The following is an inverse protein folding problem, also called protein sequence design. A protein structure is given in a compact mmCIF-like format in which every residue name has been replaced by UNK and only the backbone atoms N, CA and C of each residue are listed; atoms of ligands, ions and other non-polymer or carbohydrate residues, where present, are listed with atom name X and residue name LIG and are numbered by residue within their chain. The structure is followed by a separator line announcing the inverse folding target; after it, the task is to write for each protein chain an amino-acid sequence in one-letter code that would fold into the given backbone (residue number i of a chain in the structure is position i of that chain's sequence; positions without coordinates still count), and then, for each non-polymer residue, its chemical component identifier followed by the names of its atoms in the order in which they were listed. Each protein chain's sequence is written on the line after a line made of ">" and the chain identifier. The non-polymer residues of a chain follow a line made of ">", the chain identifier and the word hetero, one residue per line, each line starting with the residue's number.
data_IF_656812956965
#
_entry.id   IF_656812956965
#
_cell.length_a   1.000
_cell.length_b   1.000
_cell.length_c   1.000
_cell.angle_alpha   90.00
_cell.angle_beta   90.00
_cell.angle_gamma   90.00
#
_symmetry.space_group_name_H-M   'P 1'
#
loop_
_entity.id
_entity.type
_entity.pdbx_description
1 polymer ?
#
# COMPACT_ATOMS: atom_id res chain seq x y z
N UNK A 1 22.41 2.10 30.86
CA UNK A 1 20.72 2.24 30.09
C UNK A 1 20.10 2.19 31.52
N UNK A 2 19.42 3.73 31.84
CA UNK A 2 18.61 3.82 32.77
C UNK A 2 17.32 3.22 32.32
N UNK A 3 16.50 3.33 33.13
CA UNK A 3 14.79 2.50 33.31
C UNK A 3 13.99 3.02 32.23
N UNK A 4 14.54 4.06 31.15
CA UNK A 4 13.59 5.02 30.94
C UNK A 4 14.09 4.73 29.22
N UNK A 5 14.40 4.30 28.37
CA UNK A 5 14.24 3.99 27.17
C UNK A 5 14.25 2.12 26.79
N UNK A 6 13.19 1.87 26.10
CA UNK A 6 13.24 0.95 25.39
C UNK A 6 13.18 0.60 24.11
N UNK A 7 13.94 -0.51 23.31
CA UNK A 7 14.45 -0.70 22.09
C UNK A 7 12.87 -0.89 21.34
N UNK A 8 12.46 -0.16 20.19
CA UNK A 8 11.46 -1.09 19.34
C UNK A 8 11.94 -1.28 18.27
N UNK A 9 12.98 -1.27 17.46
CA UNK A 9 13.41 -1.51 16.27
C UNK A 9 15.40 -1.45 16.36
N UNK A 10 15.76 -2.51 15.89
CA UNK A 10 17.47 -2.50 15.96
C UNK A 10 17.78 -3.23 14.57
N UNK A 11 18.57 -2.82 13.89
CA UNK A 11 19.05 -3.06 12.21
C UNK A 11 20.87 -3.05 12.48
N UNK A 12 20.97 -4.10 12.04
CA UNK A 12 22.20 -4.95 12.25
C UNK A 12 23.44 -5.06 10.98
N UNK A 13 24.18 -3.81 11.15
CA UNK A 13 24.77 -3.97 10.18
C UNK A 13 26.83 -3.70 10.32
N UNK A 14 27.67 -4.23 9.16
CA UNK A 14 28.73 -4.34 9.15
C UNK A 14 29.52 -3.30 9.26
N UNK A 15 29.15 -2.34 9.21
CA UNK A 15 29.85 -0.62 9.34
C UNK A 15 28.90 0.15 10.57
N UNK A 16 27.65 -0.05 10.05
CA UNK A 16 26.90 0.80 10.74
C UNK A 16 25.50 -0.25 12.01
N UNK A 17 25.22 0.87 12.28
CA UNK A 17 23.80 0.02 13.52
C UNK A 17 22.56 1.48 13.47
N UNK A 18 21.72 1.10 13.59
CA UNK A 18 20.61 1.57 13.82
C UNK A 18 19.83 1.17 14.59
N UNK A 19 19.50 2.40 15.36
CA UNK A 19 18.12 2.26 16.75
C UNK A 19 16.77 2.63 16.73
N UNK A 20 15.70 2.02 17.11
CA UNK A 20 14.62 2.90 17.47
C UNK A 20 14.13 2.98 18.76
N UNK A 21 14.50 3.65 19.54
CA UNK A 21 14.14 3.43 21.04
C UNK A 21 12.85 4.47 21.02
N UNK A 22 12.06 3.63 21.63
CA UNK A 22 10.69 4.64 23.24
C UNK A 22 11.01 4.71 24.72
N UNK A 23 10.66 6.22 24.45
CA UNK A 23 10.45 6.49 26.06
C UNK A 23 9.35 7.03 26.55
N UNK A 24 8.70 6.42 27.98
CA UNK A 24 7.72 7.21 28.16
C UNK A 24 7.89 8.15 29.08
N UNK A 25 9.49 9.23 29.11
CA UNK A 25 9.46 10.62 29.68
C UNK A 25 9.42 11.93 28.74
N UNK A 26 8.26 12.22 28.55
CA UNK A 26 8.12 13.75 28.21
C UNK A 26 8.87 15.19 27.90
N UNK A 27 9.92 14.64 29.09
CA UNK A 27 11.33 15.11 29.08
C UNK A 27 12.54 14.68 28.80
N UNK A 28 12.73 14.00 27.86
CA UNK A 28 14.32 13.64 27.63
C UNK A 28 14.90 14.91 27.01
N UNK A 29 15.93 14.99 28.10
CA UNK A 29 17.01 16.09 27.38
C UNK A 29 17.94 15.98 26.79
N UNK A 30 18.54 16.78 26.15
CA UNK A 30 19.63 16.50 24.81
C UNK A 30 20.91 15.83 25.73
N UNK A 31 20.94 16.56 26.86
CA UNK A 31 22.17 15.76 27.73
C UNK A 31 22.10 14.31 28.10
N UNK A 32 21.06 13.67 28.28
CA UNK A 32 20.44 12.55 28.21
C UNK A 32 20.99 11.61 27.06
N UNK A 33 20.83 12.23 25.97
CA UNK A 33 20.23 11.82 24.90
C UNK A 33 22.11 11.42 23.91
N UNK A 34 22.76 12.55 24.55
CA UNK A 34 24.50 12.93 24.38
C UNK A 34 24.50 11.76 24.99
N UNK A 35 24.75 11.37 26.81
CA UNK A 35 25.22 10.35 27.26
C UNK A 35 24.80 9.14 26.55
N UNK A 36 23.84 8.32 26.18
CA UNK A 36 23.02 7.21 25.60
C UNK A 36 23.99 7.46 24.05
N UNK A 37 24.16 8.11 23.55
CA UNK A 37 24.91 8.27 21.93
C UNK A 37 26.19 7.48 22.31
N UNK A 38 27.06 8.36 23.55
CA UNK A 38 28.03 7.70 23.82
C UNK A 38 28.35 6.16 24.09
N UNK A 39 27.63 5.75 25.26
CA UNK A 39 27.59 4.73 25.70
C UNK A 39 27.00 3.48 24.46
N UNK A 40 26.18 3.72 23.63
CA UNK A 40 26.32 3.01 22.10
C UNK A 40 27.39 3.12 21.58
N UNK A 41 28.00 4.05 21.07
CA UNK A 41 29.24 3.88 20.40
C UNK A 41 30.34 3.03 20.94
N UNK A 42 30.14 3.46 23.01
CA UNK A 42 31.36 2.68 23.25
C UNK A 42 31.21 1.60 23.16
N UNK A 43 29.88 0.57 22.98
CA UNK A 43 29.08 -0.84 23.28
C UNK A 43 29.72 -1.11 21.75
N UNK A 44 29.20 -0.63 20.79
CA UNK A 44 28.94 -1.03 19.17
C UNK A 44 30.37 -0.49 18.54
N UNK A 45 31.59 -0.31 20.01
CA UNK A 45 32.88 0.47 19.06
C UNK A 45 33.71 -0.38 17.94
N UNK A 46 33.77 0.52 16.99
CA UNK A 46 34.08 0.68 15.42
C UNK A 46 33.06 0.64 14.39
N UNK A 47 31.76 0.53 14.40
CA UNK A 47 31.04 1.12 13.75
C UNK A 47 30.00 2.10 14.09
N UNK A 48 29.78 2.76 13.27
CA UNK A 48 28.65 4.12 12.86
C UNK A 48 27.11 3.87 13.66
N UNK A 49 26.88 4.35 14.63
CA UNK A 49 25.45 4.14 15.77
C UNK A 49 24.41 5.41 15.08
N UNK A 50 23.24 5.18 14.53
CA UNK A 50 22.71 5.97 14.52
C UNK A 50 21.40 5.15 15.44
N UNK A 51 20.21 6.84 16.07
CA UNK A 51 19.22 5.93 16.77
C UNK A 51 18.52 6.95 16.47
N UNK A 52 17.10 6.70 17.01
CA UNK A 52 16.10 7.52 16.73
C UNK A 52 15.23 7.90 18.33
N UNK A 53 14.87 8.03 18.80
CA UNK A 53 14.17 8.01 20.29
C UNK A 53 12.18 8.35 20.24
N UNK A 54 11.43 8.20 20.22
CA UNK A 54 9.84 8.26 20.17
C UNK A 54 9.27 8.27 21.58
N UNK A 55 8.62 8.90 21.78
CA UNK A 55 7.82 9.49 23.07
C UNK A 55 6.45 8.71 23.13
N UNK A 56 5.97 7.93 24.18
CA UNK A 56 4.79 7.06 23.78
C UNK A 56 3.79 7.50 25.39
N UNK A 57 2.81 7.41 25.05
CA UNK A 57 1.70 7.43 26.57
C UNK A 57 2.02 6.26 27.50
N UNK A 58 1.46 6.20 28.71
CA UNK A 58 1.37 4.81 29.24
C UNK A 58 0.56 4.30 29.48
N UNK A 59 -0.55 4.42 28.29
CA UNK A 59 -1.63 3.93 28.13
C UNK A 59 -1.99 2.76 26.79
N UNK A 60 -0.55 3.54 25.93
CA UNK A 60 -0.50 3.23 24.32
C UNK A 60 0.81 1.93 24.40
N UNK A 61 1.10 1.18 25.54
CA UNK A 61 2.21 0.41 25.53
C UNK A 61 1.42 -0.79 26.84
N UNK A 62 1.94 -2.04 26.12
CA UNK A 62 1.17 -3.03 27.00
C UNK A 62 2.48 -3.40 27.59
N UNK A 63 2.57 -3.42 29.04
CA UNK A 63 3.91 -3.48 29.71
C UNK A 63 3.95 -5.17 30.00
N UNK A 64 4.37 -6.02 29.76
CA UNK A 64 4.94 -7.56 30.73
C UNK A 64 5.73 -8.19 30.42
N UNK A 65 6.94 -7.81 29.61
CA UNK A 65 7.88 -8.43 29.14
C UNK A 65 9.71 -7.86 29.47
N UNK A 66 9.55 -6.35 29.29
CA UNK A 66 10.58 -5.41 28.98
C UNK A 66 11.77 -5.45 30.15
N UNK A 67 10.89 -5.83 31.43
CA UNK A 67 11.77 -5.57 32.71
C UNK A 67 12.69 -6.80 33.59
N UNK A 68 13.04 -7.76 32.58
CA UNK A 68 13.75 -8.82 32.56
C UNK A 68 14.68 -9.32 31.99
N UNK A 69 14.77 -9.11 30.38
CA UNK A 69 16.18 -9.48 29.90
C UNK A 69 16.87 -8.19 29.96
N UNK A 70 17.98 -8.44 30.59
CA UNK A 70 19.37 -7.96 29.97
C UNK A 70 19.75 -8.35 28.36
N UNK A 71 19.33 -7.13 27.28
CA UNK A 71 19.03 -6.85 26.08
C UNK A 71 20.61 -7.78 25.57
N UNK A 72 21.57 -7.29 26.28
CA UNK A 72 22.92 -7.42 25.72
C UNK A 72 23.37 -8.73 26.06
N UNK A 73 23.03 -9.78 26.75
CA UNK A 73 22.89 -11.25 27.42
C UNK A 73 22.07 -12.24 26.09
N UNK A 74 20.61 -11.67 25.77
CA UNK A 74 19.93 -11.84 24.47
C UNK A 74 21.11 -11.81 23.16
N UNK A 75 20.96 -10.57 22.92
CA UNK A 75 21.94 -10.83 21.44
C UNK A 75 22.98 -11.69 21.63
N UNK A 76 24.00 -11.54 22.75
CA UNK A 76 24.86 -12.51 22.33
C UNK A 76 24.17 -13.77 22.32
N UNK A 77 23.67 -14.37 22.97
CA UNK A 77 23.45 -15.24 23.06
C UNK A 77 23.34 -15.74 21.77
N UNK A 78 21.78 -15.10 21.58
CA UNK A 78 21.21 -15.49 20.10
C UNK A 78 22.60 -15.52 18.69
N UNK A 79 23.40 -14.59 19.29
CA UNK A 79 24.49 -14.46 18.04
C UNK A 79 25.46 -15.51 17.96
N UNK A 80 25.56 -16.23 19.27
CA UNK A 80 26.41 -17.52 19.42
C UNK A 80 25.90 -18.53 18.83
N UNK A 81 24.10 -19.08 19.17
CA UNK A 81 23.29 -20.06 18.43
C UNK A 81 23.44 -19.43 17.36
N UNK A 82 23.41 -18.84 16.35
CA UNK A 82 23.81 -18.24 14.94
C UNK A 82 25.01 -18.73 14.50
N UNK A 83 25.64 -19.10 14.93
CA UNK A 83 27.70 -18.72 14.93
C UNK A 83 27.43 -20.40 14.66
N UNK A 84 26.63 -21.22 16.28
CA UNK A 84 26.98 -22.25 16.00
C UNK A 84 26.32 -22.89 15.13
N UNK A 85 25.11 -22.27 14.72
CA UNK A 85 24.38 -22.91 13.03
C UNK A 85 24.92 -22.44 11.96
N UNK A 86 26.13 -22.15 12.09
CA UNK A 86 27.10 -21.91 10.44
C UNK A 86 26.62 -19.93 9.65
N UNK A 87 25.86 -19.33 10.64
CA UNK A 87 25.17 -18.22 10.46
C UNK A 87 25.70 -17.11 10.68
N UNK A 88 26.21 -15.83 10.42
CA UNK A 88 26.51 -14.69 10.92
C UNK A 88 25.24 -13.64 10.18
N UNK A 89 24.84 -12.69 11.16
CA UNK A 89 23.85 -11.66 10.79
C UNK A 89 24.31 -11.18 9.81
N UNK A 90 23.93 -10.34 8.63
CA UNK A 90 24.17 -8.99 7.35
C UNK A 90 23.58 -8.30 7.93
N UNK A 91 24.06 -7.07 6.73
CA UNK A 91 23.30 -5.62 6.89
C UNK A 91 21.92 -5.43 6.69
N UNK A 92 21.10 -6.42 6.40
CA UNK A 92 19.56 -6.46 6.03
C UNK A 92 18.48 -7.39 6.78
N UNK A 93 19.54 -7.78 8.20
CA UNK A 93 18.50 -8.50 9.30
C UNK A 93 18.41 -8.12 10.58
N UNK A 94 17.31 -7.96 10.80
CA UNK A 94 16.72 -7.67 12.08
C UNK A 94 16.39 -8.28 13.02
N UNK A 95 15.97 -7.84 14.28
CA UNK A 95 15.79 -8.60 15.41
C UNK A 95 14.72 -7.32 16.11
N UNK A 96 13.50 -7.77 16.25
CA UNK A 96 12.23 -6.88 16.57
C UNK A 96 12.01 -7.56 18.06
N UNK A 97 11.32 -6.98 18.99
CA UNK A 97 11.25 -7.20 20.20
C UNK A 97 9.37 -6.83 20.18
N UNK A 98 8.57 -7.60 20.08
CA UNK A 98 6.99 -6.87 20.59
C UNK A 98 6.64 -7.87 21.32
N UNK A 99 5.10 -7.01 21.89
CA UNK A 99 4.47 -7.31 23.39
C UNK A 99 4.62 -8.89 23.43
N UNK A 100 4.07 -9.41 22.22
CA UNK A 100 3.56 -11.12 22.80
C UNK A 100 4.88 -12.15 21.93
N UNK A 101 5.55 -11.51 21.32
CA UNK A 101 6.45 -12.41 20.61
C UNK A 101 8.23 -11.96 19.59
N UNK A 102 8.73 -12.57 19.63
CA UNK A 102 10.11 -12.15 19.40
C UNK A 102 10.22 -11.90 17.59
N UNK A 103 10.43 -11.24 16.95
CA UNK A 103 10.57 -11.32 15.32
C UNK A 103 12.48 -11.04 14.74
N UNK A 104 12.08 -12.56 14.39
CA UNK A 104 13.73 -12.23 13.51
C UNK A 104 13.60 -12.23 12.30
N UNK A 105 14.01 -10.52 11.64
CA UNK A 105 13.76 -11.15 10.23
C UNK A 105 15.57 -11.01 9.65
N UNK A 106 15.11 -12.09 8.84
CA UNK A 106 16.73 -13.19 8.30
C UNK A 106 16.44 -12.52 6.48
N UNK A 107 17.20 -11.57 5.54
CA UNK A 107 16.99 -11.17 4.36
C UNK A 107 17.10 -12.19 3.56
N UNK A 108 18.24 -12.73 3.55
CA UNK A 108 18.56 -13.82 3.22
C UNK A 108 17.79 -15.53 3.28
N UNK A 109 17.71 -15.76 1.81
CA UNK A 109 16.15 -16.86 1.83
C UNK A 109 16.92 -18.06 1.89
N UNK A 110 18.30 -18.28 2.21
CA UNK A 110 18.79 -19.83 2.35
C UNK A 110 19.01 -19.78 3.62
N UNK A 111 19.46 -18.94 3.89
CA UNK A 111 20.18 -18.82 5.17
C UNK A 111 19.09 -19.23 6.48
N UNK A 112 17.75 -18.63 5.90
CA UNK A 112 16.36 -18.76 6.91
C UNK A 112 15.79 -20.03 6.73
N UNK A 113 15.73 -20.75 5.66
CA UNK A 113 15.77 -22.27 5.37
C UNK A 113 16.57 -23.41 5.88
N UNK A 114 18.06 -22.87 6.42
CA UNK A 114 19.00 -23.63 6.85
C UNK A 114 18.89 -23.54 8.12
N UNK A 115 18.51 -22.25 9.17
CA UNK A 115 18.21 -22.26 10.50
C UNK A 115 16.35 -22.71 10.70
N UNK A 116 15.47 -22.33 10.03
CA UNK A 116 14.13 -23.59 10.07
C UNK A 116 14.62 -25.27 10.09
N UNK A 117 15.45 -25.42 9.29
CA UNK A 117 15.82 -26.70 9.44
C UNK A 117 16.62 -27.02 10.20
N UNK A 118 17.40 -26.62 11.21
CA UNK A 118 18.01 -26.85 12.25
C UNK A 118 18.04 -26.69 13.49
N UNK A 119 16.89 -26.60 13.78
CA UNK A 119 16.11 -26.31 15.44
C UNK A 119 16.53 -25.18 15.73
N UNK A 120 17.09 -24.30 15.30
CA UNK A 120 17.70 -22.70 15.68
C UNK A 120 16.10 -22.25 16.25
N UNK A 121 14.97 -22.02 15.85
CA UNK A 121 13.59 -21.88 16.62
C UNK A 121 13.49 -22.22 17.90
N UNK A 122 13.98 -23.90 18.34
CA UNK A 122 13.39 -24.32 19.58
C UNK A 122 14.63 -23.96 20.23
N UNK A 123 16.21 -23.36 20.23
CA UNK A 123 17.22 -23.29 20.97
C UNK A 123 16.83 -22.23 22.08
N UNK A 124 16.65 -21.05 20.16
CA UNK A 124 16.50 -19.93 21.21
C UNK A 124 14.54 -20.38 22.41
N UNK A 125 13.65 -21.06 21.48
CA UNK A 125 12.80 -21.27 22.70
C UNK A 125 13.18 -21.63 23.95
N UNK A 126 13.99 -22.55 23.81
CA UNK A 126 14.75 -22.82 25.26
C UNK A 126 15.08 -22.45 26.43
N UNK A 127 15.92 -21.23 25.43
CA UNK A 127 17.09 -20.17 26.28
C UNK A 127 16.04 -19.45 26.39
N UNK A 128 14.76 -18.92 26.35
CA UNK A 128 13.88 -18.18 26.37
C UNK A 128 13.25 -18.45 27.54
N UNK A 129 12.67 -19.76 27.28
CA UNK A 129 11.59 -20.90 28.06
C UNK A 129 12.02 -21.01 29.73
N UNK A 130 13.63 -21.43 29.40
CA UNK A 130 14.64 -21.59 30.50
C UNK A 130 14.77 -20.50 31.62
N UNK A 131 14.71 -19.31 31.07
CA UNK A 131 14.84 -18.06 31.88
C UNK A 131 13.03 -17.30 32.65
N UNK A 132 12.16 -17.69 31.64
CA UNK A 132 10.89 -17.05 31.88
C UNK A 132 9.37 -18.18 32.50
N UNK A 133 8.31 -18.48 32.47
CA UNK A 133 7.20 -19.31 33.05
C UNK A 133 6.35 -19.29 32.53
N UNK A 134 6.36 -18.40 31.28
CA UNK A 134 5.40 -18.02 30.12
C UNK A 134 6.03 -18.50 29.13
N UNK A 135 5.20 -19.19 28.46
CA UNK A 135 5.45 -19.51 26.67
C UNK A 135 5.43 -18.39 25.94
N UNK A 136 6.74 -18.09 25.05
CA UNK A 136 6.76 -16.81 24.17
C UNK A 136 6.93 -17.74 22.91
N UNK A 137 6.07 -16.93 21.90
CA UNK A 137 6.09 -17.19 20.46
C UNK A 137 7.00 -16.57 19.55
N UNK A 138 8.03 -16.96 18.49
CA UNK A 138 8.88 -16.52 18.51
C UNK A 138 9.24 -16.74 16.74
N UNK A 139 8.80 -16.14 15.92
CA UNK A 139 8.76 -15.69 14.34
C UNK A 139 9.95 -15.40 13.43
N UNK A 140 10.01 -15.92 12.61
CA UNK A 140 11.42 -15.82 11.39
C UNK A 140 10.34 -15.02 10.17
N UNK A 141 10.79 -13.71 9.77
CA UNK A 141 10.13 -13.79 8.36
C UNK A 141 10.81 -13.56 7.58
N UNK A 142 10.04 -13.43 6.21
CA UNK A 142 10.55 -13.33 4.73
C UNK A 142 11.32 -11.74 4.58
N UNK A 143 10.27 -11.34 4.35
CA UNK A 143 10.14 -9.53 3.75
C UNK A 143 9.58 -8.66 4.97
N UNK A 144 9.93 -7.39 4.84
CA UNK A 144 10.08 -6.29 5.76
C UNK A 144 8.39 -5.86 5.27
N UNK A 145 7.21 -6.63 5.91
CA UNK A 145 5.98 -6.01 5.35
C UNK A 145 5.62 -4.30 6.23
N UNK A 146 5.44 -3.24 5.86
CA UNK A 146 4.98 -2.45 6.74
C UNK A 146 3.71 -2.60 7.62
N UNK A 147 3.49 -2.68 8.35
CA UNK A 147 2.79 -3.38 9.61
C UNK A 147 1.59 -3.07 8.76
N UNK A 148 0.63 -4.08 8.55
CA UNK A 148 -0.52 -4.07 9.11
C UNK A 148 -1.05 -6.07 8.76
N UNK A 149 -1.46 -5.98 10.53
CA UNK A 149 -2.36 -6.99 10.40
C UNK A 149 -1.75 -8.37 11.02
N UNK A 150 -2.27 -8.16 12.72
CA UNK A 150 -2.42 -9.11 13.88
C UNK A 150 -3.81 -10.19 12.74
N UNK A 151 -3.82 -10.81 11.92
CA UNK A 151 -5.09 -11.44 11.06
C UNK A 151 -5.31 -13.03 10.71
N UNK A 152 -3.89 -12.89 10.51
CA UNK A 152 -3.55 -14.08 9.37
C UNK A 152 -4.02 -15.23 9.95
N UNK A 153 -3.92 -15.84 11.24
CA UNK A 153 -4.44 -17.00 11.70
C UNK A 153 -5.55 -17.06 11.71
N UNK A 154 -6.33 -15.74 12.30
CA UNK A 154 -8.18 -15.93 12.52
C UNK A 154 -9.08 -15.75 11.23
N UNK A 155 -7.89 -14.95 10.15
CA UNK A 155 -8.65 -15.11 8.93
C UNK A 155 -8.39 -17.27 7.82
N UNK A 156 -7.01 -17.59 8.15
CA UNK A 156 -7.17 -18.85 7.35
C UNK A 156 -8.16 -19.90 8.49
N UNK A 157 -7.96 -19.53 9.60
CA UNK A 157 -9.61 -20.54 10.28
C UNK A 157 -10.88 -20.31 9.93
N UNK A 158 -11.14 -19.33 9.84
CA UNK A 158 -12.59 -18.69 9.56
C UNK A 158 -12.65 -18.63 7.77
N UNK A 159 -11.80 -18.72 7.30
CA UNK A 159 -12.01 -19.37 5.68
C UNK A 159 -12.26 -20.28 5.32
N UNK A 160 -11.38 -21.39 6.13
CA UNK A 160 -11.58 -22.50 5.51
C UNK A 160 -12.43 -23.36 6.66
N UNK A 161 -13.14 -22.56 7.32
CA UNK A 161 -14.52 -23.09 8.24
C UNK A 161 -15.50 -22.58 7.25
N UNK A 162 -15.76 -21.12 6.60
CA UNK A 162 -16.31 -20.52 5.38
C UNK A 162 -16.56 -21.64 4.41
N UNK A 163 -15.33 -22.34 3.89
CA UNK A 163 -15.27 -22.89 2.86
C UNK A 163 -15.84 -24.28 3.08
N UNK A 164 -15.70 -24.75 3.94
CA UNK A 164 -16.56 -25.72 4.88
C UNK A 164 -17.96 -26.19 4.62
N UNK A 165 -18.69 -24.21 4.64
CA UNK A 165 -19.75 -24.86 4.84
C UNK A 165 -20.51 -24.23 3.77
N UNK A 166 -19.71 -23.36 2.94
CA UNK A 166 -20.23 -23.02 1.53
C UNK A 166 -20.32 -24.21 0.40
N UNK A 167 -19.06 -25.85 0.88
CA UNK A 167 -19.15 -26.86 0.32
C UNK A 167 -20.60 -27.68 1.01
N UNK A 168 -21.09 -27.21 1.96
CA UNK A 168 -22.60 -28.00 2.18
C UNK A 168 -23.50 -27.32 2.27
N UNK A 169 -23.54 -26.20 2.02
CA UNK A 169 -24.52 -25.13 1.08
C UNK A 169 -24.76 -25.42 -0.59
N UNK A 170 -23.76 -25.64 -1.28
CA UNK A 170 -23.65 -25.72 -2.44
C UNK A 170 -24.63 -27.37 -2.78
N UNK A 171 -24.06 -28.24 -2.14
CA UNK A 171 -25.31 -29.68 -2.14
C UNK A 171 -26.75 -29.53 -1.73
N UNK A 172 -26.51 -29.09 -1.04
CA UNK A 172 -27.92 -28.68 -0.49
C UNK A 172 -28.63 -27.56 -1.46
N UNK A 173 -28.17 -26.39 -1.82
CA UNK A 173 -28.91 -26.03 -3.02
C UNK A 173 -29.22 -26.28 -4.27
N UNK A 174 -28.02 -27.63 -4.69
CA UNK A 174 -29.06 -28.04 -6.12
C UNK A 174 -30.46 -28.91 -5.84
N UNK A 175 -30.33 -29.40 -4.93
CA UNK A 175 -31.91 -29.68 -4.85
C UNK A 175 -33.48 -28.69 -4.33
N UNK A 176 -33.35 -27.45 -4.32
CA UNK A 176 -34.10 -26.36 -3.56
C UNK A 176 -34.00 -25.46 -4.85
N UNK A 177 -33.97 -25.44 -5.82
CA UNK A 177 -34.07 -24.28 -7.06
C UNK A 177 -34.58 -24.56 -7.79
N UNK A 178 -35.86 -25.27 -8.01
CA UNK A 178 -36.94 -25.53 -8.81
C UNK A 178 -37.95 -24.79 -8.34
N UNK A 179 -38.74 -23.95 -7.52
CA UNK A 179 -39.53 -22.91 -7.80
C UNK A 179 -39.19 -21.81 -6.31
N UNK A 180 -39.25 -20.38 -7.66
CA UNK A 180 -40.15 -19.32 -7.99
C UNK A 180 -39.62 -18.50 -8.43
N UNK A 181 -40.59 -18.61 -9.95
CA UNK A 181 -40.32 -16.80 -10.60
C UNK A 181 -41.42 -15.74 -10.17
N UNK A 182 -41.22 -14.83 -9.96
CA UNK A 182 -41.39 -13.72 -10.83
C UNK A 182 -41.46 -12.17 -10.32
N UNK A 183 -41.31 -10.91 -10.78
CA UNK A 183 -40.58 -10.21 -11.60
C UNK A 183 -40.91 -8.71 -10.99
N UNK A 184 -38.78 -8.07 -11.30
CA UNK A 184 -39.28 -6.84 -11.33
C UNK A 184 -38.50 -5.93 -12.22
N UNK A 185 -38.75 -5.63 -13.25
CA UNK A 185 -38.64 -3.93 -14.40
C UNK A 185 -37.58 -3.95 -14.59
N UNK A 186 -36.68 -3.93 -15.80
CA UNK A 186 -35.68 -3.38 -16.97
C UNK A 186 -34.94 -2.44 -16.46
N UNK A 187 -34.24 -2.43 -15.92
CA UNK A 187 -32.60 -1.44 -16.22
C UNK A 187 -31.84 -2.39 -16.69
N UNK A 188 -32.24 -2.36 -18.39
CA UNK A 188 -31.10 -3.16 -19.69
C UNK A 188 -29.35 -2.49 -19.22
N UNK A 189 -28.78 -3.44 -18.23
CA UNK A 189 -27.51 -3.51 -18.38
C UNK A 189 -27.08 -2.95 -19.80
N UNK A 190 -26.05 -2.03 -20.15
CA UNK A 190 -25.52 -1.97 -21.20
C UNK A 190 -24.32 -3.23 -21.55
N UNK A 191 -24.83 -4.05 -22.77
CA UNK A 191 -24.26 -4.85 -23.27
C UNK A 191 -23.70 -4.75 -24.78
N UNK A 192 -22.75 -4.82 -25.22
CA UNK A 192 -22.79 -5.58 -26.60
C UNK A 192 -21.51 -6.39 -26.87
N UNK A 193 -22.12 -7.02 -28.16
CA UNK A 193 -21.48 -8.44 -28.38
C UNK A 193 -21.72 -9.48 -27.99
N UNK A 194 -20.34 -10.35 -27.43
CA UNK A 194 -20.36 -12.12 -27.06
C UNK A 194 -20.28 -11.72 -25.74
N UNK A 195 -21.57 -12.48 -25.15
CA UNK A 195 -21.79 -13.26 -23.47
C UNK A 195 -20.53 -13.05 -22.92
N UNK A 196 -20.61 -12.10 -21.97
CA UNK A 196 -19.15 -12.20 -21.01
C UNK A 196 -19.44 -13.67 -20.20
N UNK A 197 -18.59 -13.91 -20.03
CA UNK A 197 -18.57 -15.51 -19.00
C UNK A 197 -17.83 -14.95 -17.52
N UNK A 198 -19.11 -15.20 -16.63
CA UNK A 198 -18.17 -15.06 -14.66
C UNK A 198 -17.26 -16.36 -14.45
N UNK A 199 -16.86 -17.15 -15.64
CA UNK A 199 -15.63 -17.96 -15.43
C UNK A 199 -14.49 -18.13 -16.07
N UNK A 200 -14.63 -16.57 -17.10
CA UNK A 200 -13.78 -16.24 -17.43
C UNK A 200 -12.62 -15.28 -16.63
N UNK A 201 -11.51 -15.37 -16.18
CA UNK A 201 -10.53 -15.17 -15.34
C UNK A 201 -10.88 -13.85 -16.30
N UNK A 202 -10.38 -12.45 -15.15
CA UNK A 202 -10.26 -11.60 -15.52
C UNK A 202 -8.71 -11.10 -15.42
N UNK A 203 -7.86 -10.60 -15.98
CA UNK A 203 -6.69 -10.18 -16.24
C UNK A 203 -6.07 -8.76 -16.30
N UNK A 204 -4.85 -8.42 -15.37
CA UNK A 204 -4.37 -7.43 -15.80
C UNK A 204 -3.90 -6.93 -16.23
N UNK A 205 -4.01 -5.57 -17.22
CA UNK A 205 -3.68 -4.83 -18.43
C UNK A 205 -2.16 -5.26 -18.53
N UNK A 206 -1.53 -5.69 -17.61
CA UNK A 206 0.21 -5.10 -17.25
C UNK A 206 0.97 -6.39 -17.77
N UNK A 207 -0.14 -7.53 -17.66
CA UNK A 207 0.51 -9.16 -18.07
C UNK A 207 -0.32 -9.76 -19.43
N UNK A 208 -0.72 -8.61 -20.25
CA UNK A 208 -0.85 -8.92 -21.44
C UNK A 208 0.27 -8.92 -22.42
N UNK A 209 0.27 -9.52 -23.45
CA UNK A 209 1.12 -9.44 -24.24
C UNK A 209 0.64 -9.53 -25.56
N UNK A 210 1.53 -9.99 -26.86
CA UNK A 210 0.68 -10.53 -28.15
C UNK A 210 0.44 -11.91 -28.50
N UNK A 211 1.10 -12.40 -27.32
CA UNK A 211 0.81 -14.47 -27.33
C UNK A 211 -0.70 -14.63 -26.37
N UNK A 212 -1.38 -13.29 -25.75
CA UNK A 212 -2.31 -13.25 -24.59
C UNK A 212 -3.74 -14.03 -25.57
N UNK A 213 -4.20 -13.39 -26.62
CA UNK A 213 -4.74 -14.08 -27.19
C UNK A 213 -6.04 -13.92 -26.89
N UNK A 214 -7.23 -14.63 -26.32
CA UNK A 214 -8.84 -14.34 -26.21
C UNK A 214 -8.30 -14.02 -24.50
N UNK A 215 -8.58 -12.33 -24.06
CA UNK A 215 -8.58 -12.07 -22.37
C UNK A 215 -10.08 -11.31 -22.27
N UNK A 216 -10.13 -11.25 -20.85
CA UNK A 216 -11.07 -10.37 -20.70
C UNK A 216 -10.38 -9.48 -19.49
N UNK A 217 -10.88 -7.97 -19.89
CA UNK A 217 -10.08 -6.60 -18.95
C UNK A 217 -11.29 -5.92 -18.28
N UNK A 218 -10.69 -5.42 -17.44
CA UNK A 218 -11.69 -4.52 -17.05
C UNK A 218 -10.90 -2.87 -16.77
N UNK A 219 -11.43 -2.08 -17.00
CA UNK A 219 -11.00 -0.57 -16.93
C UNK A 219 -11.77 0.59 -17.15
N UNK A 220 -11.25 2.08 -16.72
CA UNK A 220 -11.52 3.05 -17.15
C UNK A 220 -11.63 3.48 -18.74
N UNK A 221 -12.52 4.07 -19.79
CA UNK A 221 -12.26 4.36 -20.92
C UNK A 221 -12.05 5.93 -20.97
N UNK A 222 -11.14 5.64 -21.73
CA UNK A 222 -10.84 6.80 -22.57
C UNK A 222 -10.12 7.19 -23.83
N UNK A 223 -9.78 8.11 -24.30
CA UNK A 223 -9.24 8.66 -25.59
C UNK A 223 -10.57 8.08 -27.00
N UNK A 224 -11.70 8.23 -27.01
CA UNK A 224 -12.52 7.77 -28.06
C UNK A 224 -12.38 8.66 -29.32
N UNK A 225 -12.34 7.62 -30.42
CA UNK A 225 -12.12 8.04 -31.71
C UNK A 225 -13.13 7.19 -32.60
N UNK A 226 -14.09 7.61 -33.64
CA UNK A 226 -14.93 6.87 -34.34
C UNK A 226 -14.54 7.41 -35.54
N UNK A 227 -13.99 6.26 -36.67
CA UNK A 227 -13.89 6.42 -37.72
C UNK A 227 -14.80 5.13 -38.96
N UNK A 228 -15.42 6.25 -39.85
CA UNK A 228 -16.01 5.37 -40.50
C UNK A 228 -15.40 4.73 -41.65
N UNK A 229 -15.17 3.66 -42.06
CA UNK A 229 -14.75 2.38 -43.01
C UNK A 229 -15.29 3.03 -44.43
N UNK A 230 -14.27 2.14 -45.30
CA UNK A 230 -14.98 2.06 -46.80
C UNK A 230 -16.43 1.48 -47.03
N UNK A 231 -16.43 0.62 -46.26
CA UNK A 231 -17.56 -0.60 -46.34
C UNK A 231 -19.07 0.20 -45.95
N UNK A 232 -18.92 1.25 -45.24
CA UNK A 232 -19.79 1.98 -44.38
C UNK A 232 -19.76 1.31 -43.04
N UNK A 233 -19.03 0.20 -42.55
CA UNK A 233 -19.28 0.16 -40.83
C UNK A 233 -18.43 1.29 -39.92
N UNK A 234 -18.57 1.16 -38.85
CA UNK A 234 -17.75 2.22 -37.67
C UNK A 234 -16.62 1.58 -37.30
N UNK A 235 -15.90 2.15 -37.00
CA UNK A 235 -14.67 1.61 -35.98
C UNK A 235 -14.67 2.54 -34.52
N UNK A 236 -14.66 1.85 -33.60
CA UNK A 236 -14.33 2.57 -32.34
C UNK A 236 -13.20 2.56 -31.69
N UNK A 237 -12.05 3.59 -32.25
CA UNK A 237 -10.97 3.35 -31.17
C UNK A 237 -11.29 3.71 -29.86
N UNK A 238 -10.45 3.50 -28.82
CA UNK A 238 -10.42 4.08 -27.85
C UNK A 238 -9.20 3.31 -26.56
N UNK A 239 -9.07 3.66 -25.91
CA UNK A 239 -7.97 3.00 -24.54
C UNK A 239 -9.09 2.49 -23.28
N UNK A 240 -8.63 1.71 -23.00
CA UNK A 240 -8.74 1.02 -21.46
C UNK A 240 -7.89 0.84 -20.51
N UNK A 241 -8.12 1.89 -19.22
CA UNK A 241 -6.95 1.37 -18.46
C UNK A 241 -7.61 0.44 -16.92
N UNK A 242 -6.55 -0.21 -16.54
CA UNK A 242 -6.96 -0.92 -15.14
C UNK A 242 -6.32 -0.33 -14.07
N UNK A 243 -5.93 0.47 -14.08
CA UNK A 243 -4.49 1.51 -13.20
C UNK A 243 -3.16 0.44 -13.07
N UNK A 244 -3.16 -0.48 -13.56
CA UNK A 244 -1.78 -1.15 -13.89
C UNK A 244 -1.21 -0.56 -15.43
N UNK A 245 -2.03 -0.73 -16.32
CA UNK A 245 -1.89 0.07 -17.37
C UNK A 245 -2.93 0.14 -18.38
N UNK A 246 -2.45 0.29 -19.62
CA UNK A 246 -3.38 0.83 -20.34
C UNK A 246 -3.33 0.14 -21.87
N UNK A 247 -4.35 -0.19 -22.31
CA UNK A 247 -4.62 -1.05 -23.24
C UNK A 247 -5.26 -0.22 -24.82
N UNK A 248 -4.84 -0.23 -26.02
CA UNK A 248 -5.68 0.43 -27.07
C UNK A 248 -6.36 -0.42 -27.38
N UNK A 249 -8.04 -0.47 -27.95
CA UNK A 249 -8.93 -1.06 -27.59
C UNK A 249 -9.61 -0.47 -29.25
N UNK A 250 -10.09 -2.07 -29.56
CA UNK A 250 -10.59 -1.63 -31.42
C UNK A 250 -12.10 -2.24 -30.90
N UNK A 251 -13.31 -1.54 -31.74
CA UNK A 251 -14.34 -2.50 -31.91
C UNK A 251 -15.04 -1.97 -33.12
N UNK A 252 -15.83 -3.43 -33.94
CA UNK A 252 -16.48 -2.80 -34.87
C UNK A 252 -18.30 -2.78 -35.05
N UNK A 253 -18.70 -1.55 -34.94
CA UNK A 253 -19.57 -0.72 -34.87
C UNK A 253 -20.57 -1.15 -36.18
N UNK A 254 -21.39 -1.71 -35.89
CA UNK A 254 -22.76 -1.84 -37.25
C UNK A 254 -23.37 -0.95 -36.83
N UNK A 255 -24.77 -0.06 -37.58
CA UNK A 255 -25.71 1.03 -37.39
C UNK A 255 -26.60 1.01 -36.15
N UNK A 256 -27.00 -0.80 -35.28
CA UNK A 256 -27.21 -0.82 -34.48
C UNK A 256 -26.67 -0.93 -33.20
N UNK A 257 -25.47 -1.34 -33.47
CA UNK A 257 -24.60 -1.33 -31.98
C UNK A 257 -23.12 0.12 -31.61
N UNK A 258 -23.93 1.00 -32.88
CA UNK A 258 -23.37 2.23 -32.88
C UNK A 258 -24.54 3.38 -32.09
N UNK A 259 -25.25 2.54 -32.47
CA UNK A 259 -26.71 3.50 -31.08
C UNK A 259 -26.69 2.86 -29.82
N UNK A 260 -26.62 2.19 -29.21
CA UNK A 260 -26.40 1.23 -28.63
C UNK A 260 -25.03 2.04 -27.57
N UNK A 261 -24.09 1.76 -28.40
CA UNK A 261 -22.68 2.45 -28.00
C UNK A 261 -22.48 3.67 -27.64
N UNK A 262 -23.07 4.52 -28.84
CA UNK A 262 -23.41 6.18 -28.25
C UNK A 262 -24.06 6.70 -26.89
N UNK A 263 -25.29 5.96 -27.11
CA UNK A 263 -26.05 5.98 -25.66
C UNK A 263 -25.15 5.90 -24.29
N UNK A 264 -23.92 5.06 -24.46
CA UNK A 264 -23.69 4.62 -22.93
C UNK A 264 -22.19 5.22 -23.11
N UNK A 265 -21.18 5.12 -24.17
CA UNK A 265 -19.76 5.58 -24.39
C UNK A 265 -19.91 6.53 -25.19
N UNK A 266 -20.03 7.55 -24.51
CA UNK A 266 -19.73 8.90 -25.25
C UNK A 266 -18.59 10.16 -24.19
N UNK A 267 -18.19 11.38 -25.33
CA UNK A 267 -17.61 12.64 -23.71
C UNK A 267 -17.89 12.62 -22.71
N UNK A 268 -19.31 12.50 -22.79
CA UNK A 268 -19.63 12.86 -21.57
C UNK A 268 -19.58 11.93 -20.36
N UNK A 269 -19.83 10.22 -20.59
CA UNK A 269 -19.60 9.41 -19.73
C UNK A 269 -18.20 8.71 -19.70
N UNK A 270 -17.26 9.41 -20.93
CA UNK A 270 -15.63 9.01 -20.65
C UNK A 270 -15.11 10.50 -19.89
N UNK A 271 -15.81 11.56 -19.57
CA UNK A 271 -15.34 12.63 -18.38
C UNK A 271 -15.96 12.37 -17.13
N UNK A 272 -16.78 11.92 -17.05
CA UNK A 272 -17.00 11.09 -15.59
C UNK A 272 -16.90 9.68 -14.98
N UNK A 273 -15.61 9.19 -16.44
CA UNK A 273 -15.21 7.74 -15.80
C UNK A 273 -15.48 6.53 -16.01
N UNK A 274 -16.24 6.06 -17.27
CA UNK A 274 -17.26 5.24 -17.14
C UNK A 274 -15.98 3.83 -17.15
N UNK A 275 -16.66 2.86 -16.39
CA UNK A 275 -15.93 1.86 -16.63
C UNK A 275 -16.62 0.79 -16.92
N UNK A 276 -16.15 -0.09 -17.71
CA UNK A 276 -16.26 -1.24 -18.34
C UNK A 276 -15.29 -2.77 -18.36
N UNK A 277 -15.96 -3.45 -18.32
CA UNK A 277 -15.87 -5.52 -18.35
C UNK A 277 -15.61 -5.56 -20.34
N UNK A 278 -14.44 -5.73 -21.04
CA UNK A 278 -14.33 -5.97 -22.49
C UNK A 278 -13.65 -7.28 -22.26
N UNK A 279 -14.16 -8.11 -23.05
CA UNK A 279 -14.20 -9.47 -23.48
C UNK A 279 -13.27 -9.86 -25.18
N UNK A 280 -12.42 -9.89 -25.10
CA UNK A 280 -11.63 -10.11 -27.02
C UNK A 280 -10.19 -10.29 -26.84
N UNK A 281 -10.08 -10.40 -28.50
CA UNK A 281 -8.79 -11.25 -28.82
C UNK A 281 -7.89 -9.97 -28.34
N UNK A 282 -6.29 -10.16 -28.00
CA UNK A 282 -5.35 -9.06 -27.82
C UNK A 282 -4.04 -9.64 -28.83
N UNK A 283 -3.64 -8.78 -29.76
CA UNK A 283 -2.84 -9.03 -30.91
C UNK A 283 -1.95 -7.99 -31.35
N UNK A 284 -1.00 -8.21 -32.20
CA UNK A 284 -0.24 -7.43 -32.55
C UNK A 284 -0.94 -6.30 -33.53
N UNK A 285 -1.14 -4.87 -33.58
CA UNK A 285 -1.91 -4.26 -34.26
C UNK A 285 -0.60 -4.06 -35.46
N UNK A 286 -0.37 -4.27 -36.42
CA UNK A 286 0.85 -3.48 -37.48
C UNK A 286 0.75 -2.13 -37.86
N UNK A 287 -0.67 -1.70 -37.66
CA UNK A 287 -0.95 0.03 -38.24
C UNK A 287 -0.65 0.31 -37.05
N UNK A 288 -1.05 0.07 -35.89
CA UNK A 288 -0.53 1.38 -34.85
C UNK A 288 0.78 0.91 -34.14
N UNK A 289 1.24 -0.17 -34.39
CA UNK A 289 3.03 -0.81 -33.84
C UNK A 289 2.60 -0.80 -32.74
N UNK A 290 1.71 -1.62 -32.45
CA UNK A 290 1.64 -1.88 -30.62
C UNK A 290 0.31 -3.01 -30.66
N UNK A 291 0.57 -3.31 -29.49
CA UNK A 291 -0.22 -5.03 -28.31
C UNK A 291 -1.99 -3.83 -28.88
N UNK A 292 -2.93 -4.27 -28.89
CA UNK A 292 -4.37 -3.55 -29.45
C UNK A 292 -4.91 -4.96 -28.99
N UNK A 293 -6.23 -4.93 -28.36
CA UNK A 293 -7.46 -5.37 -28.24
C UNK A 293 -8.80 -5.39 -29.04
N UNK A 294 -8.60 -6.75 -30.03
CA UNK A 294 -9.96 -6.51 -30.86
C UNK A 294 -11.17 -7.34 -29.72
N UNK A 295 -11.80 -6.06 -29.74
CA UNK A 295 -13.24 -6.13 -28.79
C UNK A 295 -14.39 -7.15 -29.40
N UNK A 296 -14.48 -8.42 -28.97
CA UNK A 296 -15.86 -9.56 -29.32
C UNK A 296 -17.10 -8.94 -28.42
N UNK A 297 -16.64 -8.37 -27.16
CA UNK A 297 -17.77 -8.07 -26.44
C UNK A 297 -17.57 -7.52 -25.33
N UNK A 298 -18.29 -6.51 -24.81
CA UNK A 298 -18.21 -5.19 -23.68
C UNK A 298 -19.67 -5.36 -22.91
N UNK A 299 -19.10 -5.23 -21.45
CA UNK A 299 -20.87 -4.64 -20.59
C UNK A 299 -20.00 -3.46 -19.45
N UNK A 300 -21.09 -2.78 -19.30
CA UNK A 300 -20.60 -1.27 -18.24
C UNK A 300 -20.83 -2.44 -16.91
N UNK A 301 -19.41 -1.76 -16.01
CA UNK A 301 -19.51 -2.38 -14.74
C UNK A 301 -18.97 -1.10 -13.86
N UNK A 302 -20.17 -1.61 -13.17
CA UNK A 302 -19.48 -0.42 -11.54
C UNK A 302 -18.02 -0.46 -11.35
N UNK A 303 -17.76 1.22 -11.75
CA UNK A 303 -16.37 1.72 -10.89
C UNK A 303 -16.20 0.92 -9.15
N UNK A 304 -15.01 0.44 -9.18
CA UNK A 304 -14.91 0.48 -7.88
C UNK A 304 -14.43 1.64 -7.30
N UNK A 305 -15.55 2.57 -6.37
CA UNK A 305 -14.64 3.49 -5.70
C UNK A 305 -14.51 3.23 -4.65
N UNK A 306 -13.24 3.52 -3.87
CA UNK A 306 -13.35 3.63 -2.45
C UNK A 306 -14.25 4.20 -1.23
N UNK A 307 -14.84 3.60 -0.32
CA UNK A 307 -15.97 4.59 0.21
C UNK A 307 -15.10 4.22 1.55
N UNK A 308 -15.48 5.60 1.97
CA UNK A 308 -15.24 5.70 3.64
C UNK A 308 -16.29 5.23 4.24
N UNK A 309 -16.43 4.50 5.37
CA UNK A 309 -17.34 3.83 5.83
C UNK A 309 -17.49 4.19 7.31
N UNK A 310 -16.66 5.39 7.61
CA UNK A 310 -16.32 5.59 9.24
C UNK A 310 -17.61 6.81 9.60
N UNK A 311 -17.96 6.59 10.68
CA UNK A 311 -18.98 7.51 11.41
C UNK A 311 -18.48 8.73 11.29
N UNK A 312 -17.37 9.08 11.38
CA UNK A 312 -16.91 10.47 12.01
C UNK A 312 -15.78 10.55 10.94
N UNK A 313 -15.84 11.15 9.78
CA UNK A 313 -15.12 11.68 8.59
C UNK A 313 -13.61 12.51 9.12
N UNK A 314 -13.02 11.64 8.51
CA UNK A 314 -11.67 12.83 8.25
C UNK A 314 -11.59 13.56 7.42
N UNK A 315 -10.72 14.63 7.70
CA UNK A 315 -10.39 16.09 7.26
C UNK A 315 -8.83 15.76 7.19
N UNK A 316 -8.45 16.16 5.72
CA UNK A 316 -7.56 16.15 4.80
C UNK A 316 -6.75 17.61 5.54
N UNK A 317 -5.63 17.33 5.45
CA UNK A 317 -5.16 18.98 6.03
C UNK A 317 -3.67 18.92 5.36
N UNK A 318 -3.19 18.55 4.59
CA UNK A 318 -2.03 18.33 4.13
C UNK A 318 -2.22 17.74 2.41
N UNK A 319 -2.00 18.24 1.49
CA UNK A 319 -2.58 18.16 0.08
C UNK A 319 -2.44 19.24 -0.96
N UNK A 320 -1.23 18.28 -1.82
CA UNK A 320 -0.41 19.52 -3.17
C UNK A 320 -1.28 19.10 -3.90
N UNK A 321 -1.95 20.34 -4.88
CA UNK A 321 -2.90 20.80 -5.91
C UNK A 321 -1.36 20.82 -6.87
N UNK A 322 -2.28 20.39 -8.23
CA UNK A 322 -1.90 20.87 -9.58
C UNK A 322 -1.16 21.96 -9.92
N UNK A 323 -1.07 23.11 -8.46
CA UNK A 323 -0.20 24.27 -8.67
C UNK A 323 1.00 24.42 -7.93
N UNK A 324 1.17 23.37 -7.10
CA UNK A 324 2.37 23.01 -6.55
C UNK A 324 3.47 22.22 -7.86
N UNK A 325 4.46 23.31 -8.15
CA UNK A 325 5.69 23.03 -9.29
C UNK A 325 5.87 22.03 -8.85
N UNK A 326 5.98 20.97 -10.05
CA UNK A 326 6.20 19.32 -10.73
C UNK A 326 6.05 18.58 -9.50
N UNK A 327 5.52 18.59 -8.81
CA UNK A 327 5.17 17.54 -7.17
C UNK A 327 3.32 17.51 -7.13
N UNK A 328 2.84 18.21 -7.39
CA UNK A 328 1.12 18.02 -7.18
C UNK A 328 0.68 17.85 -8.48
N UNK A 329 -0.29 16.52 -8.32
CA UNK A 329 -0.97 16.02 -9.31
C UNK A 329 -2.44 16.02 -9.25
N UNK A 330 -3.00 16.80 -7.76
CA UNK A 330 -4.38 16.84 -7.39
C UNK A 330 -5.33 17.74 -8.21
N UNK A 331 -6.16 17.30 -9.22
CA UNK A 331 -7.55 18.44 -9.50
C UNK A 331 -8.23 19.01 -8.74
N UNK A 332 -8.47 20.25 -8.10
CA UNK A 332 -9.35 20.52 -7.17
C UNK A 332 -11.28 20.19 -7.70
N UNK A 333 -11.06 20.23 -8.80
CA UNK A 333 -12.52 19.74 -9.09
C UNK A 333 -12.84 18.17 -9.18
N UNK A 334 -12.14 17.34 -9.17
CA UNK A 334 -12.10 16.24 -9.12
C UNK A 334 -11.76 15.93 -7.74
N UNK A 335 -11.20 16.36 -6.75
CA UNK A 335 -11.25 16.30 -5.68
C UNK A 335 -12.46 16.86 -4.85
N UNK A 336 -13.37 18.41 -5.47
CA UNK A 336 -14.44 18.34 -4.52
C UNK A 336 -15.59 17.44 -4.88
N UNK A 337 -15.70 16.94 -6.16
CA UNK A 337 -16.33 15.54 -5.91
C UNK A 337 -16.41 14.25 -5.47
N UNK A 338 -15.01 13.92 -5.21
CA UNK A 338 -14.55 13.16 -4.04
C UNK A 338 -14.84 12.92 -3.23
N UNK A 339 -14.74 14.12 -2.24
CA UNK A 339 -14.86 14.39 -0.83
C UNK A 339 -16.31 14.79 -0.86
N UNK A 340 -17.30 14.90 -1.74
CA UNK A 340 -18.50 14.97 -1.70
C UNK A 340 -19.13 13.19 -1.46
N UNK A 341 -18.29 12.88 -2.29
CA UNK A 341 -19.17 11.53 -2.29
C UNK A 341 -18.39 10.53 -0.83
N UNK A 342 -17.49 10.63 -0.94
CA UNK A 342 -16.88 10.53 0.44
C UNK A 342 -17.22 11.30 2.17
N UNK A 343 -18.30 12.00 1.40
CA UNK A 343 -19.02 13.00 2.81
C UNK A 343 -18.21 13.70 3.35
N UNK A 344 -16.34 14.12 3.48
CA UNK A 344 -16.08 14.91 4.00
C UNK A 344 -16.44 16.48 4.16
N UNK A 345 -16.14 16.90 5.05
CA UNK A 345 -16.77 18.38 5.92
C UNK A 345 -15.78 19.37 5.64
N UNK A 346 -14.41 19.24 5.46
CA UNK A 346 -13.59 19.97 4.78
C UNK A 346 -12.09 19.64 4.37
N UNK A 347 -11.53 20.24 3.39
CA UNK A 347 -9.85 20.29 3.45
C UNK A 347 -9.03 20.62 3.03
N UNK A 348 -7.86 21.13 3.58
CA UNK A 348 -6.56 21.91 3.18
C UNK A 348 -5.86 21.14 2.18
N UNK A 349 -5.53 22.43 1.94
CA UNK A 349 -4.49 22.02 0.62
C UNK A 349 -2.99 23.18 0.77
N UNK A 350 -2.05 22.52 1.06
CA UNK A 350 -0.84 22.97 1.22
C UNK A 350 0.00 23.10 0.27
N UNK A 351 -0.15 23.84 -1.03
CA UNK A 351 1.24 23.62 -1.53
C UNK A 351 2.29 24.27 -1.70
N UNK A 352 3.22 23.58 -1.70
CA UNK A 352 4.73 24.02 -1.71
C UNK A 352 5.20 25.27 -2.22
N UNK A 353 5.76 26.05 -1.16
CA UNK A 353 6.08 27.57 -1.54
C UNK A 353 5.45 28.09 -1.97
N UNK A 354 3.87 27.91 -2.57
CA UNK A 354 2.96 28.85 -3.11
C UNK A 354 1.64 28.99 -2.92
N UNK A 355 1.12 29.91 -3.13
CA UNK A 355 -0.56 29.63 -3.11
C UNK A 355 -1.90 30.32 -3.71
N UNK A 356 -0.97 29.59 -5.14
CA UNK A 356 -2.38 29.83 -6.27
C UNK A 356 -3.16 28.80 -6.66
N UNK A 357 -3.37 28.05 -6.05
CA UNK A 357 -4.59 27.47 -5.88
C UNK A 357 -5.75 28.90 -5.36
N UNK A 358 -5.28 28.98 -4.31
CA UNK A 358 -6.18 29.98 -3.24
C UNK A 358 -7.70 30.46 -4.13
N UNK A 359 -7.49 30.96 -5.68
CA UNK A 359 -8.77 31.15 -6.51
C UNK A 359 -9.61 30.26 -6.61
N UNK A 360 -9.29 29.86 -7.26
CA UNK A 360 -9.97 27.96 -7.73
C UNK A 360 -10.23 27.71 -6.69
N UNK A 361 -9.96 27.16 -5.34
CA UNK A 361 -10.24 26.98 -3.91
C UNK A 361 -11.59 27.88 -3.57
N UNK A 362 -11.38 29.12 -3.45
CA UNK A 362 -12.28 29.94 -3.26
C UNK A 362 -13.68 30.00 -4.01
N UNK A 363 -13.62 29.42 -5.41
CA UNK A 363 -14.63 29.71 -6.78
C UNK A 363 -15.39 28.08 -6.27
N UNK A 364 -14.62 26.56 -6.10
CA UNK A 364 -15.13 25.92 -5.80
C UNK A 364 -15.37 25.33 -4.42
N UNK A 365 -15.27 25.54 -3.19
CA UNK A 365 -15.70 25.80 -2.13
C UNK A 365 -16.31 26.98 -1.16
N UNK A 366 -16.26 28.20 -1.83
CA UNK A 366 -16.47 28.98 -1.13
C UNK A 366 -18.22 29.12 -0.98
N UNK A 367 -18.92 28.58 -1.62
CA UNK A 367 -20.86 28.57 -1.65
C UNK A 367 -20.78 26.83 -1.17
N UNK A 368 -20.17 25.58 -0.98
CA UNK A 368 -20.13 24.57 -0.59
C UNK A 368 -20.27 24.25 0.53
N UNK A 369 -20.88 23.13 0.79
CA UNK A 369 -20.91 22.59 2.11
C UNK A 369 -19.45 21.84 2.62
N UNK A 370 -18.44 22.01 1.45
CA UNK A 370 -17.05 21.45 2.28
C UNK A 370 -16.63 22.64 2.48
N UNK A 371 -15.67 22.63 3.75
CA UNK A 371 -14.95 24.02 4.33
C UNK A 371 -13.39 23.68 3.81
N UNK A 372 -13.14 24.35 2.75
CA UNK A 372 -11.73 25.12 2.49
C UNK A 372 -10.46 25.77 3.53
N UNK A 373 -9.72 25.39 3.67
CA UNK A 373 -8.92 25.71 4.64
C UNK A 373 -7.85 25.56 3.78
N UNK A 374 -7.40 26.87 4.00
CA UNK A 374 -6.18 28.10 2.81
C UNK A 374 -4.61 27.12 3.82
N UNK A 375 -4.07 26.59 3.41
CA UNK A 375 -2.35 26.32 3.83
C UNK A 375 -1.70 26.56 2.49
N UNK A 376 -0.52 26.23 3.65
CA UNK A 376 0.98 26.89 2.73
C UNK A 376 2.16 25.89 3.45
N UNK A 377 2.70 24.95 2.14
CA UNK A 377 3.88 24.39 2.92
C UNK A 377 5.08 25.44 2.66
N UNK A 378 5.82 25.39 3.55
CA UNK A 378 6.93 26.12 3.31
C UNK A 378 8.33 25.19 4.38
N UNK A 379 9.42 25.59 2.96
CA UNK A 379 10.39 25.17 3.45
C UNK A 379 11.29 26.52 4.57
N UNK A 380 11.21 25.86 5.84
CA UNK A 380 12.08 27.07 6.65
C UNK A 380 13.39 26.77 7.13
N UNK A 381 14.26 27.37 6.93
CA UNK A 381 15.68 27.51 7.11
C UNK A 381 16.02 28.22 8.29
N UNK A 382 17.22 27.45 9.15
CA UNK A 382 17.47 28.53 10.13
C UNK A 382 18.40 28.91 9.91
N UNK A 383 18.37 30.66 11.15
CA UNK A 383 18.55 32.15 10.71
C UNK A 383 20.58 31.65 10.36
N UNK A 384 21.02 30.67 11.55
CA UNK A 384 22.37 30.82 11.49
C UNK A 384 22.87 28.88 11.25
N UNK A 385 22.60 28.60 10.10
CA UNK A 385 22.87 26.92 9.73
C UNK A 385 24.63 26.86 10.27
N UNK A 386 24.44 26.10 11.07
CA UNK A 386 25.92 25.38 11.59
C UNK A 386 26.51 25.12 10.22
N UNK A 387 27.58 25.65 10.11
CA UNK A 387 28.61 25.48 8.65
C UNK A 387 29.74 23.93 9.47
N UNK A 388 29.70 24.05 10.24
CA UNK A 388 30.49 22.77 10.80
C UNK A 388 29.92 21.82 11.69
N UNK A 389 29.38 20.46 11.23
CA UNK A 389 29.16 19.12 12.56
C UNK A 389 30.55 18.53 12.31
N UNK A 390 30.53 18.11 13.86
CA UNK A 390 31.44 17.58 14.13
C UNK A 390 33.15 17.86 13.72
N UNK A 391 33.29 18.95 14.75
CA UNK A 391 35.02 19.74 14.98
C UNK A 391 35.75 18.89 15.48
N UNK A 392 36.43 18.03 14.82
CA UNK A 392 37.57 17.72 16.23
C UNK A 392 38.60 18.18 15.35
N UNK A 393 39.69 18.50 16.40
CA UNK A 393 40.44 19.51 16.02
C UNK A 393 41.57 18.14 14.94
N UNK A 394 41.70 18.13 13.82
CA UNK A 394 42.64 17.52 12.43
C UNK A 394 41.65 16.93 11.72
N UNK A 395 40.52 16.96 11.81
CA UNK A 395 39.39 16.21 10.80
C UNK A 395 38.49 17.73 10.58
N UNK A 396 38.45 18.28 9.30
CA UNK A 396 37.06 19.36 9.19
C UNK A 396 36.35 18.52 7.77
N UNK A 397 34.67 18.11 8.13
CA UNK A 397 34.20 17.97 7.47
C UNK A 397 32.93 19.01 6.61
N UNK A 398 33.37 19.66 5.70
CA UNK A 398 32.16 20.73 5.37
C UNK A 398 31.08 20.07 4.29
N UNK A 399 29.80 19.88 4.58
CA UNK A 399 28.87 19.60 3.57
C UNK A 399 28.94 20.91 2.23
N UNK A 400 28.98 19.96 1.37
CA UNK A 400 28.20 21.28 -0.15
C UNK A 400 27.13 20.98 0.06
#
# INVERSE_FOLDING_TARGET
>A
MSDDFIIDEFVFGDEKIDFRLLTNSENVGIEELVVLDKELHEIFNGREVKFSVQTFSKNDCPYKYFYYLNYDEFVSEVQKLLKNHGFSLTNNDRINFLEDYIEIYISNSLCRFKLLSNSFLNDVKEFVSGKFSEDIEILILNTLFPREEKCSEKLENKLENKRKEIQKENDNKVEKSRIIKEPSDENTIFKIGKKISDKDILLKISDLDQNSGFSKIQGRVYDLEIRELKNGKKLALFDIEDETSAMSCKLFLDDKKLQIFNEKINSKSIANGIYITAVGRVEYDQYAKGISMMIDGMEETPRYVFVDNASEKRVELHLNSQMSGLDGCVNLEVLKSRLQEMGHTAVGVTDIGVVQAYPQMMDLFGKGDIKALYGLELNLLEDNPRILYNYKKGLILILL
#
